data_IF_827074206407
#
_entry.id   IF_827074206407
#
_cell.length_a   1.000
_cell.length_b   1.000
_cell.length_c   1.000
_cell.angle_alpha   90.00
_cell.angle_beta   90.00
_cell.angle_gamma   90.00
#
_symmetry.space_group_name_H-M   'P 1'
#
loop_
_entity.id
_entity.type
_entity.pdbx_description
1 polymer ?
#
# COMPACT_ATOMS: atom_id res chain seq x y z
N UNK A 1 5.62 17.53 -12.55
CA UNK A 1 4.85 16.77 -11.94
C UNK A 1 5.85 15.59 -11.62
N UNK A 2 5.30 14.98 -10.74
CA UNK A 2 6.10 14.18 -9.66
C UNK A 2 6.01 12.49 -10.27
N UNK A 3 6.87 11.82 -10.73
CA UNK A 3 7.12 10.60 -11.29
C UNK A 3 6.59 9.49 -10.49
N UNK A 4 5.22 9.31 -10.08
CA UNK A 4 5.21 7.67 -9.59
C UNK A 4 3.92 7.32 -9.41
N UNK A 5 3.44 6.40 -8.85
CA UNK A 5 2.31 5.63 -8.89
C UNK A 5 1.38 5.42 -7.72
N UNK A 6 0.29 5.96 -7.81
CA UNK A 6 -0.26 6.02 -6.32
C UNK A 6 -1.62 4.67 -6.37
N UNK A 7 -1.93 4.22 -6.90
CA UNK A 7 -2.71 3.03 -7.13
C UNK A 7 -2.13 1.65 -7.16
N UNK A 8 -1.82 1.43 -5.62
CA UNK A 8 -1.17 0.49 -5.63
C UNK A 8 -1.74 -0.59 -4.19
N UNK A 9 -1.43 -2.02 -4.28
CA UNK A 9 -2.80 -2.65 -3.59
C UNK A 9 -1.30 -3.76 -3.24
N UNK A 10 -1.30 -4.21 -1.66
CA UNK A 10 -1.15 -4.99 -0.76
C UNK A 10 -1.94 -5.97 -1.14
N UNK A 11 -0.66 -7.44 -0.16
CA UNK A 11 -1.70 -8.62 -0.39
C UNK A 11 -2.67 -8.46 0.80
N UNK A 12 -3.17 -7.84 1.63
CA UNK A 12 -4.52 -7.56 2.86
C UNK A 12 -6.02 -7.54 1.70
N UNK A 13 -5.61 -6.82 0.49
CA UNK A 13 -6.36 -6.72 -0.37
C UNK A 13 -7.16 -8.18 -1.06
N UNK A 14 -6.67 -9.44 -0.49
CA UNK A 14 -6.71 -10.93 -0.81
C UNK A 14 -6.59 -11.16 -2.61
N UNK A 15 -6.26 -10.11 -3.61
CA UNK A 15 -5.69 -10.63 -5.07
C UNK A 15 -4.72 -9.98 -5.39
N UNK A 16 -4.05 -9.01 -4.32
CA UNK A 16 -2.18 -8.82 -4.54
C UNK A 16 -1.22 -9.35 -4.06
N UNK A 17 -0.19 -9.96 -4.41
CA UNK A 17 0.91 -10.70 -4.39
C UNK A 17 1.94 -10.22 -3.84
N UNK A 18 2.75 -10.70 -3.34
CA UNK A 18 4.32 -10.68 -2.89
C UNK A 18 4.46 -9.25 -1.58
N UNK A 19 5.64 -8.84 -1.18
CA UNK A 19 5.83 -8.09 -0.07
C UNK A 19 5.84 -6.54 -0.71
N UNK A 20 4.93 -5.43 0.34
CA UNK A 20 4.74 -4.51 0.12
C UNK A 20 6.62 -3.76 -0.32
N UNK A 21 7.26 -4.05 -0.18
CA UNK A 21 8.81 -4.07 0.32
C UNK A 21 9.60 -4.08 -1.24
N UNK A 22 8.89 -5.14 -1.86
CA UNK A 22 9.27 -5.39 -3.64
C UNK A 22 8.50 -4.30 -4.04
N UNK A 23 7.28 -3.88 -4.08
CA UNK A 23 6.57 -2.87 -4.84
C UNK A 23 7.73 -1.69 -4.17
N UNK A 24 8.33 -0.96 -3.50
CA UNK A 24 9.09 -0.48 -3.26
C UNK A 24 10.56 -0.17 -4.30
N UNK A 25 11.26 -1.15 -3.86
CA UNK A 25 12.41 -1.52 -5.00
C UNK A 25 12.03 -1.55 -6.51
N UNK A 26 10.89 -2.17 -6.39
CA UNK A 26 10.99 -2.03 -8.00
C UNK A 26 10.44 -0.53 -8.71
N UNK A 27 9.85 -0.50 -7.93
CA UNK A 27 9.21 1.55 -8.39
C UNK A 27 10.89 2.32 -8.79
N UNK A 28 11.82 1.82 -7.72
CA UNK A 28 13.14 2.88 -7.48
C UNK A 28 13.57 2.56 -9.06
N UNK A 29 13.52 1.14 -8.99
CA UNK A 29 14.58 0.50 -10.38
C UNK A 29 13.76 1.07 -11.74
N UNK A 30 12.39 1.33 -11.57
CA UNK A 30 12.04 2.37 -12.83
C UNK A 30 12.34 4.04 -12.38
N UNK A 31 12.81 4.18 -11.40
CA UNK A 31 12.47 5.14 -11.42
C UNK A 31 11.53 6.53 -11.25
N UNK A 32 10.77 5.81 -10.50
CA UNK A 32 9.74 6.08 -9.78
C UNK A 32 10.64 7.13 -8.80
N UNK A 33 9.76 8.22 -8.33
CA UNK A 33 10.12 9.17 -7.22
C UNK A 33 9.05 9.31 -6.06
N UNK A 34 8.28 8.71 -6.14
CA UNK A 34 6.73 8.33 -5.17
C UNK A 34 5.97 6.85 -5.63
N UNK A 35 5.83 6.33 -4.78
CA UNK A 35 4.59 5.54 -4.87
C UNK A 35 3.74 5.48 -3.65
N UNK A 36 2.21 4.93 -3.91
CA UNK A 36 1.58 5.07 -2.57
C UNK A 36 0.45 3.69 -2.88
N UNK A 37 0.60 3.13 -1.78
CA UNK A 37 -0.04 1.83 -1.31
C UNK A 37 -1.54 2.81 -0.78
N UNK A 38 -2.73 2.17 -1.60
CA UNK A 38 -4.04 2.34 -1.39
C UNK A 38 -4.96 1.34 -1.77
N UNK A 39 -4.71 0.65 -0.74
CA UNK A 39 -5.55 -1.07 -0.59
C UNK A 39 -6.80 -0.45 -0.65
N UNK A 40 -7.61 -1.82 -0.72
CA UNK A 40 -9.04 -1.51 -0.42
C UNK A 40 -9.27 -1.61 1.03
N UNK A 41 -10.50 -0.05 1.49
CA UNK A 41 -10.52 -0.30 2.85
C UNK A 41 -11.58 -1.28 3.39
N UNK A 42 -11.30 -1.66 4.32
CA UNK A 42 -12.23 -2.53 5.00
C UNK A 42 -13.64 -2.42 5.54
N UNK A 43 -14.56 -2.97 4.98
CA UNK A 43 -16.25 -2.59 5.01
C UNK A 43 -17.02 -3.28 6.49
N UNK A 44 -17.85 -2.54 6.88
CA UNK A 44 -18.35 -3.22 7.72
C UNK A 44 -18.93 -4.54 8.09
N UNK A 45 -18.58 -4.91 9.26
CA UNK A 45 -19.25 -6.98 9.07
C UNK A 45 -18.90 -7.64 7.97
N UNK A 46 -17.59 -7.48 7.30
CA UNK A 46 -17.43 -8.40 6.25
C UNK A 46 -17.57 -8.31 4.92
N UNK A 47 -18.39 -7.14 4.72
CA UNK A 47 -19.09 -6.70 3.62
C UNK A 47 -17.85 -7.23 2.44
N UNK A 48 -17.86 -7.82 1.57
CA UNK A 48 -16.83 -7.94 0.50
C UNK A 48 -15.58 -8.43 0.90
N UNK A 49 -15.64 -9.05 1.73
CA UNK A 49 -14.14 -9.50 2.45
C UNK A 49 -13.52 -10.66 1.99
N UNK A 50 -13.59 -11.37 0.38
CA UNK A 50 -13.01 -11.79 -0.37
C UNK A 50 -12.22 -10.81 -0.90
N UNK A 51 -12.00 -9.50 -0.62
CA UNK A 51 -11.43 -8.38 -2.11
C UNK A 51 -11.11 -7.49 -1.33
N UNK A 52 -10.30 -7.41 0.27
CA UNK A 52 -9.70 -6.31 1.15
C UNK A 52 -9.83 -6.83 2.59
N UNK A 53 -9.00 -6.36 3.11
CA UNK A 53 -8.62 -6.68 4.68
C UNK A 53 -9.67 -6.11 5.37
N UNK A 54 -9.37 -7.34 6.49
CA UNK A 54 -10.71 -7.55 7.60
C UNK A 54 -10.00 -5.90 8.23
N UNK A 55 -11.24 -5.68 8.97
CA UNK A 55 -11.64 -4.28 9.72
C UNK A 55 -10.05 -4.36 11.12
N UNK A 56 -10.00 -5.75 11.64
CA UNK A 56 -8.66 -5.32 12.71
C UNK A 56 -7.38 -6.04 11.71
N UNK A 57 -7.49 -5.74 10.44
CA UNK A 57 -6.06 -5.86 9.80
C UNK A 57 -5.43 -4.18 9.52
N UNK A 58 -6.45 -3.46 9.78
CA UNK A 58 -6.09 -1.72 9.46
C UNK A 58 -5.12 -1.38 9.91
N UNK A 59 -4.91 -1.20 11.24
CA UNK A 59 -3.48 -1.11 12.02
C UNK A 59 -2.45 -1.46 11.77
N UNK A 60 -2.64 -2.99 11.27
CA UNK A 60 -1.12 -3.51 10.93
C UNK A 60 -0.62 -3.41 9.31
N UNK A 61 -1.84 -3.11 8.19
CA UNK A 61 -1.59 -2.00 7.08
C UNK A 61 -1.32 -0.75 7.01
N UNK A 62 -1.59 0.36 8.52
CA UNK A 62 -1.00 1.34 8.53
C UNK A 62 0.52 1.62 9.17
N UNK A 63 0.90 0.50 9.85
CA UNK A 63 1.74 0.11 10.87
C UNK A 63 2.60 0.12 9.84
N UNK A 64 2.55 -0.92 8.56
CA UNK A 64 3.67 -1.63 7.38
C UNK A 64 3.83 -0.68 6.20
N UNK A 65 2.89 0.09 5.96
CA UNK A 65 3.44 1.41 4.98
C UNK A 65 4.16 2.38 6.15
N UNK A 66 3.64 3.21 7.03
CA UNK A 66 4.73 3.72 7.66
C UNK A 66 6.26 3.02 8.23
N UNK A 67 6.35 2.15 8.57
CA UNK A 67 7.33 1.76 8.48
C UNK A 67 8.37 1.88 6.96
N UNK A 68 7.79 1.22 6.10
CA UNK A 68 8.39 1.80 4.73
C UNK A 68 8.75 3.54 4.26
N UNK A 69 7.29 4.00 4.75
CA UNK A 69 8.01 5.08 4.92
C UNK A 69 9.54 5.56 5.53
N UNK A 70 8.90 5.25 6.32
CA UNK A 70 10.24 5.71 7.49
C UNK A 70 12.15 5.06 7.00
N UNK A 71 11.90 4.04 6.62
CA UNK A 71 13.17 2.71 5.89
C UNK A 71 13.48 3.71 4.64
N UNK A 72 12.61 4.26 3.57
CA UNK A 72 12.51 4.66 2.35
C UNK A 72 12.82 6.22 2.17
N UNK A 73 13.01 7.25 3.28
CA UNK A 73 13.49 8.69 3.76
C UNK A 73 14.22 8.60 3.21
N UNK A 74 14.20 10.17 1.92
CA UNK A 74 15.38 10.50 1.62
C UNK A 74 15.83 9.93 0.21
N UNK A 75 15.41 8.81 -0.03
CA UNK A 75 15.18 7.57 -1.50
C UNK A 75 14.36 7.53 -2.09
N UNK A 76 12.97 7.52 -1.46
CA UNK A 76 11.76 7.74 -2.53
C UNK A 76 10.60 7.83 -1.38
N UNK A 77 9.68 8.95 -1.87
CA UNK A 77 8.22 9.07 -1.14
C UNK A 77 7.68 7.60 -1.08
N UNK A 78 7.25 6.96 -0.34
CA UNK A 78 6.30 6.08 0.07
C UNK A 78 4.60 6.76 1.13
N UNK A 79 4.17 6.56 0.50
CA UNK A 79 2.89 7.34 0.69
C UNK A 79 1.51 6.14 0.74
N UNK A 80 1.17 6.35 2.16
CA UNK A 80 -0.05 5.73 3.00
C UNK A 80 -1.72 6.49 2.37
N UNK A 81 -2.72 5.87 1.94
CA UNK A 81 -3.81 5.88 1.29
C UNK A 81 -4.92 4.68 1.75
N UNK A 82 -5.99 4.63 1.29
CA UNK A 82 -6.92 3.78 0.70
C UNK A 82 -7.52 3.68 -0.32
N UNK A 83 -8.17 3.09 -0.84
CA UNK A 83 -8.81 3.34 -2.72
C UNK A 83 -10.33 2.91 -1.17
N UNK A 84 -11.16 4.35 -1.50
CA UNK A 84 -12.42 3.91 -0.40
C UNK A 84 -13.49 3.93 -2.15
N UNK A 85 -14.63 3.26 -1.88
CA UNK A 85 -16.02 2.18 -2.19
C UNK A 85 -16.79 3.61 -2.22
#
# INVERSE_FOLDING_TARGET
>A
MIHGDFHLHTPLCKHATGPLEAYVEHARALGLRAIGFSDHNPLPNGLNASVRMDEEELDYYVERVTELRFRYRGQMDVLLGLELD
#
